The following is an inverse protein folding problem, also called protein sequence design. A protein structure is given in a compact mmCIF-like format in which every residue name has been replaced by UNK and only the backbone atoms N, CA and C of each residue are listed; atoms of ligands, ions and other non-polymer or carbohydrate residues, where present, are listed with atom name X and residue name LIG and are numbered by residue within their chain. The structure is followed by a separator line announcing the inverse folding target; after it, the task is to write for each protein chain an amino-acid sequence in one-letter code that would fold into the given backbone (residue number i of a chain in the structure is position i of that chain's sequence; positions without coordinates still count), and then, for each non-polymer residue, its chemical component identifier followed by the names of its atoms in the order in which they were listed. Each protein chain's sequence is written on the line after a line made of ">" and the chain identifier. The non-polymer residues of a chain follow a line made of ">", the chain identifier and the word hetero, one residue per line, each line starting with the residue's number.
data_IF_309783014258
#
_entry.id   IF_309783014258
#
_cell.length_a   1.000
_cell.length_b   1.000
_cell.length_c   1.000
_cell.angle_alpha   90.00
_cell.angle_beta   90.00
_cell.angle_gamma   90.00
#
_symmetry.space_group_name_H-M   'P 1'
#
loop_
_entity.id
_entity.type
_entity.pdbx_description
1 polymer ?
#
# COMPACT_ATOMS: atom_id res chain seq x y z
N UNK A 1 -18.71 7.16 14.07
CA UNK A 1 -18.13 6.19 14.36
C UNK A 1 -17.56 5.79 15.35
N UNK A 2 -16.84 4.51 15.50
CA UNK A 2 -17.03 3.65 16.72
C UNK A 2 -15.54 4.66 17.73
N UNK A 3 -15.85 5.14 19.01
CA UNK A 3 -15.09 5.74 20.01
C UNK A 3 -13.82 4.55 19.95
N UNK A 4 -14.05 3.34 20.22
CA UNK A 4 -13.32 2.45 20.50
C UNK A 4 -13.05 1.60 19.27
N UNK A 5 -11.26 1.30 18.83
CA UNK A 5 -10.83 0.53 17.74
C UNK A 5 -9.82 -0.55 18.44
N UNK A 6 -10.94 -1.72 18.53
CA UNK A 6 -9.99 -2.98 18.96
C UNK A 6 -9.15 -3.48 17.83
N UNK A 7 -8.49 -2.80 17.09
CA UNK A 7 -7.83 -3.05 15.84
C UNK A 7 -6.87 -2.53 15.93
N UNK A 8 -5.79 -1.62 16.44
CA UNK A 8 -5.31 -0.20 16.68
C UNK A 8 -4.28 -1.09 16.84
N UNK A 9 -3.85 -2.15 18.02
CA UNK A 9 -2.97 -2.84 18.63
C UNK A 9 -2.50 -3.87 17.80
N UNK A 10 -2.74 -4.23 16.80
CA UNK A 10 -2.40 -5.04 14.68
C UNK A 10 -0.97 -4.60 14.73
N UNK A 11 -0.12 -4.66 14.40
CA UNK A 11 1.52 -4.37 14.04
C UNK A 11 1.26 -4.33 12.68
N UNK A 12 1.81 -3.35 11.91
CA UNK A 12 1.99 -2.67 10.43
C UNK A 12 0.76 -3.38 9.78
N UNK A 13 -0.37 -2.82 10.34
CA UNK A 13 -2.05 -3.25 9.32
C UNK A 13 -3.19 -1.80 9.83
N UNK A 14 -2.89 -1.42 8.62
CA UNK A 14 -3.72 -0.39 8.40
C UNK A 14 -5.70 -0.70 8.05
N UNK A 15 -6.04 -0.53 8.97
CA UNK A 15 -7.84 -1.54 8.90
C UNK A 15 -8.62 -0.13 8.19
N UNK A 16 -9.08 -0.90 7.22
CA UNK A 16 -9.95 -0.19 6.43
C UNK A 16 -11.56 0.14 6.84
N UNK A 17 -11.48 1.12 7.90
CA UNK A 17 -12.04 1.26 8.36
C UNK A 17 -13.78 3.12 7.62
N UNK A 18 -15.00 2.96 8.11
CA UNK A 18 -15.28 4.30 7.25
C UNK A 18 -14.51 5.88 7.38
N UNK A 19 -13.10 5.36 8.52
CA UNK A 19 -12.85 7.11 8.90
C UNK A 19 -11.33 6.57 7.41
N UNK A 20 -10.96 5.66 7.67
CA UNK A 20 -9.98 5.60 6.02
C UNK A 20 -10.60 5.50 4.45
N UNK A 21 -11.83 5.13 4.63
CA UNK A 21 -13.19 5.28 3.62
C UNK A 21 -12.98 6.35 3.07
N UNK A 22 -13.53 7.49 4.02
CA UNK A 22 -13.46 8.82 3.58
C UNK A 22 -12.58 9.40 3.55
N UNK A 23 -11.81 9.19 4.23
CA UNK A 23 -9.96 9.71 3.60
C UNK A 23 -9.61 9.59 3.06
N UNK A 24 -9.86 8.47 2.12
CA UNK A 24 -9.21 7.77 0.66
C UNK A 24 -10.10 8.12 -0.86
N UNK A 25 -11.30 8.36 -0.38
CA UNK A 25 -12.46 8.73 -1.19
C UNK A 25 -11.92 8.42 -2.69
N UNK A 26 -11.11 10.03 -2.89
CA UNK A 26 -11.04 10.33 -3.78
C UNK A 26 -9.86 9.66 -4.34
N UNK A 27 -8.81 9.62 -3.78
CA UNK A 27 -7.73 8.21 -4.50
C UNK A 27 -8.38 6.98 -4.68
N UNK A 28 -9.46 6.91 -3.97
CA UNK A 28 -9.97 5.24 -4.34
C UNK A 28 -10.52 5.07 -5.43
N UNK A 29 -11.19 6.58 -5.83
CA UNK A 29 -12.01 6.49 -6.88
C UNK A 29 -11.49 6.73 -8.27
N UNK A 30 -10.41 7.24 -7.97
CA UNK A 30 -9.15 7.68 -9.16
C UNK A 30 -8.98 6.34 -9.58
N UNK A 31 -8.40 5.13 -8.60
CA UNK A 31 -7.70 3.95 -8.56
C UNK A 31 -8.90 3.01 -9.45
N UNK A 32 -10.35 3.54 -9.31
CA UNK A 32 -11.04 2.71 -10.21
C UNK A 32 -11.25 2.96 -11.58
N UNK A 33 -10.89 4.39 -12.04
CA UNK A 33 -10.94 4.79 -12.92
C UNK A 33 -10.14 3.84 -14.11
N UNK A 34 -8.89 3.71 -13.40
CA UNK A 34 -8.31 2.65 -14.33
C UNK A 34 -8.49 1.44 -14.79
N UNK A 35 -9.64 1.34 -14.45
CA UNK A 35 -10.52 -0.16 -14.92
C UNK A 35 -10.54 0.18 -16.16
N UNK A 36 -10.51 0.84 -17.08
CA UNK A 36 -10.74 1.63 -18.20
C UNK A 36 -9.44 1.65 -19.32
N UNK A 37 -9.12 1.17 -19.97
CA UNK A 37 -7.78 0.83 -21.06
C UNK A 37 -7.69 2.68 -21.74
N UNK A 38 -8.67 3.27 -21.84
CA UNK A 38 -8.82 4.92 -22.23
C UNK A 38 -7.94 5.74 -21.01
N UNK A 39 -8.32 5.69 -20.07
CA UNK A 39 -7.83 6.52 -18.67
C UNK A 39 -6.30 5.73 -17.97
N UNK A 40 -5.95 4.25 -18.53
CA UNK A 40 -4.83 3.82 -18.36
C UNK A 40 -3.79 5.06 -19.20
N UNK A 41 -4.11 4.74 -20.83
CA UNK A 41 -3.65 5.33 -21.64
C UNK A 41 -3.09 6.89 -20.93
N UNK A 42 -4.33 7.72 -20.50
CA UNK A 42 -4.12 9.04 -20.36
C UNK A 42 -3.09 9.27 -18.62
N UNK A 43 -3.69 8.30 -17.73
CA UNK A 43 -2.85 8.17 -16.69
C UNK A 43 -1.15 8.06 -17.25
N UNK A 44 -0.71 7.36 -18.13
CA UNK A 44 0.57 7.00 -18.44
C UNK A 44 0.89 8.08 -19.03
N UNK A 45 0.27 8.54 -20.27
CA UNK A 45 0.96 9.83 -20.89
C UNK A 45 1.37 11.15 -20.10
N UNK A 46 0.65 11.39 -19.29
CA UNK A 46 1.24 12.65 -18.22
C UNK A 46 0.19 11.75 -16.70
N UNK A 47 1.00 11.25 -15.48
CA UNK A 47 0.56 10.70 -14.57
C UNK A 47 0.20 11.78 -14.06
N UNK A 48 0.76 13.30 -13.67
CA UNK A 48 0.13 14.58 -12.82
C UNK A 48 -0.54 14.91 -13.20
N UNK A 49 -0.89 15.23 -14.65
CA UNK A 49 -1.94 16.37 -15.55
C UNK A 49 -3.19 15.18 -15.14
N UNK A 50 -3.09 13.60 -15.46
CA UNK A 50 -4.42 13.34 -14.66
C UNK A 50 -4.72 12.74 -13.57
N UNK A 51 -3.77 13.01 -12.87
CA UNK A 51 -4.07 12.88 -10.81
C UNK A 51 -4.48 14.66 -10.83
N UNK A 52 -4.10 15.63 -11.27
CA UNK A 52 -5.02 16.70 -11.42
C UNK A 52 -6.06 17.33 -11.42
N UNK A 53 -6.99 15.98 -12.50
CA UNK A 53 -7.94 15.91 -12.38
C UNK A 53 -9.02 15.51 -11.35
N UNK A 54 -8.35 14.95 -10.08
CA UNK A 54 -8.81 14.12 -9.25
C UNK A 54 -9.28 15.58 -7.98
N UNK A 55 -10.47 15.60 -7.27
CA UNK A 55 -10.34 16.26 -5.76
C UNK A 55 -9.54 15.43 -4.94
N UNK A 56 -7.86 14.89 -5.15
CA UNK A 56 -7.24 14.06 -4.34
C UNK A 56 -6.20 14.97 -3.38
N UNK A 57 -6.03 15.12 -2.56
CA UNK A 57 -4.86 16.10 -1.75
C UNK A 57 -3.84 16.01 -2.46
N UNK A 58 -2.90 16.86 -2.39
CA UNK A 58 -1.57 16.65 -2.61
C UNK A 58 -0.58 15.68 -2.34
N UNK A 59 -0.62 15.78 -0.81
CA UNK A 59 -0.21 14.41 -0.08
C UNK A 59 -0.38 12.65 -1.08
N UNK A 60 -1.84 13.04 -0.94
CA UNK A 60 -2.41 11.96 -2.21
C UNK A 60 -1.64 11.51 -3.47
N UNK A 61 -1.76 12.63 -4.27
CA UNK A 61 -0.95 12.64 -5.56
C UNK A 61 0.40 12.15 -5.59
N UNK A 62 1.35 13.16 -4.55
CA UNK A 62 2.71 12.83 -4.04
C UNK A 62 3.11 10.99 -3.96
N UNK A 63 1.73 10.70 -3.48
CA UNK A 63 2.47 8.90 -2.78
C UNK A 63 2.04 8.27 -4.26
N UNK A 64 0.92 8.44 -5.12
CA UNK A 64 0.64 7.66 -6.51
C UNK A 64 2.09 7.79 -7.26
N UNK A 65 2.47 9.08 -7.32
CA UNK A 65 3.71 9.62 -8.23
C UNK A 65 5.06 8.84 -7.24
N UNK A 66 4.96 8.49 -6.32
CA UNK A 66 6.23 8.25 -6.38
C UNK A 66 5.80 6.02 -5.87
N UNK A 67 4.97 5.81 -6.11
CA UNK A 67 4.42 3.89 -5.82
C UNK A 67 4.43 3.88 -4.78
N UNK A 68 4.54 4.62 -3.84
CA UNK A 68 4.99 4.36 -2.20
C UNK A 68 3.32 3.87 -1.78
N UNK A 69 2.66 2.62 -1.58
CA UNK A 69 1.45 2.14 -1.80
C UNK A 69 1.33 1.74 0.03
N UNK A 70 2.31 1.92 0.51
CA UNK A 70 2.47 1.91 2.23
C UNK A 70 1.98 3.62 2.04
N UNK A 71 2.67 4.59 1.93
CA UNK A 71 1.97 5.99 1.94
C UNK A 71 0.27 6.46 1.67
N UNK A 72 0.07 5.31 0.52
CA UNK A 72 -1.23 5.38 -0.57
C UNK A 72 -1.95 5.01 0.79
N UNK A 73 -1.31 3.60 1.35
CA UNK A 73 -2.35 3.53 2.36
C UNK A 73 -2.88 4.10 3.66
N UNK A 74 -1.44 4.81 4.08
CA UNK A 74 -1.32 6.03 5.16
C UNK A 74 -2.25 7.30 5.05
N UNK A 75 -2.75 7.70 3.61
CA UNK A 75 -3.57 8.45 3.07
C UNK A 75 -4.98 8.32 2.73
N UNK A 76 -5.21 6.80 3.34
CA UNK A 76 -7.19 6.36 2.82
C UNK A 76 -6.87 5.18 1.87
N UNK A 77 -5.69 4.85 1.17
CA UNK A 77 -6.05 3.59 -0.36
C UNK A 77 -6.27 2.77 0.20
N UNK A 78 -7.21 1.67 0.03
CA UNK A 78 -7.26 0.47 -0.02
C UNK A 78 -6.65 -0.45 -0.67
N UNK A 79 -5.88 -1.72 -0.41
CA UNK A 79 -5.42 -2.30 -1.18
C UNK A 79 -5.82 -2.78 -2.54
N UNK A 80 -7.08 -3.40 -2.22
CA UNK A 80 -7.98 -4.18 -3.66
C UNK A 80 -8.25 -2.68 -4.29
N UNK A 81 -8.25 -1.08 -4.19
CA UNK A 81 -8.41 -0.49 -5.06
C UNK A 81 -7.00 -0.08 -5.73
N UNK A 82 -5.90 0.13 -4.98
CA UNK A 82 -4.44 0.75 -5.18
C UNK A 82 -4.06 -0.48 -6.47
N UNK A 83 -4.36 -1.57 -6.23
CA UNK A 83 -4.08 -3.08 -7.19
C UNK A 83 -4.06 -2.68 -8.63
N UNK A 84 -4.92 -1.54 -8.51
CA UNK A 84 -5.22 -1.07 -10.03
C UNK A 84 -4.51 -0.44 -10.89
N UNK A 85 -3.64 0.53 -10.15
CA UNK A 85 -1.73 0.95 -9.98
C UNK A 85 -0.85 0.17 -10.57
N UNK A 86 -0.99 -1.12 -9.61
CA UNK A 86 0.48 -1.95 -10.42
C UNK A 86 -0.57 -2.70 -10.84
N UNK A 87 -1.60 -2.93 -11.55
CA UNK A 87 -2.08 -4.06 -13.02
C UNK A 87 -1.93 -2.67 -14.00
N UNK A 88 -2.08 -1.36 -14.16
CA UNK A 88 -1.71 -0.39 -15.13
C UNK A 88 -0.31 -0.69 -15.53
N UNK A 89 0.76 -0.88 -14.04
CA UNK A 89 2.05 -1.08 -14.18
C UNK A 89 2.46 -2.16 -14.90
N UNK A 90 1.37 -3.61 -14.88
CA UNK A 90 2.31 -4.55 -15.05
C UNK A 90 2.68 -5.28 -14.12
N UNK A 91 2.53 -4.45 -12.98
CA UNK A 91 3.08 -5.68 -11.74
C UNK A 91 1.80 -6.74 -11.26
N UNK A 92 2.46 -7.97 -10.63
CA UNK A 92 1.70 -8.89 -9.99
C UNK A 92 1.53 -8.22 -8.47
N UNK A 93 0.31 -9.08 -8.46
CA UNK A 93 -0.13 -8.77 -6.54
C UNK A 93 0.96 -9.06 -5.67
N UNK A 94 1.28 -10.20 -5.95
CA UNK A 94 3.08 -10.77 -4.80
C UNK A 94 3.86 -9.26 -4.79
N UNK A 95 4.58 -8.62 -6.19
CA UNK A 95 5.41 -7.70 -6.00
C UNK A 95 5.10 -6.65 -5.68
N UNK A 96 3.39 -5.92 -5.73
CA UNK A 96 3.13 -4.85 -4.27
C UNK A 96 2.92 -5.81 -3.16
N UNK A 97 3.09 -6.71 -3.02
CA UNK A 97 2.81 -6.61 -1.27
C UNK A 97 4.12 -6.73 -0.87
N UNK A 98 5.28 -6.99 -1.67
CA UNK A 98 6.46 -7.37 -1.26
C UNK A 98 7.11 -6.12 -1.27
N UNK A 99 6.72 -4.96 -2.03
CA UNK A 99 7.10 -3.44 -2.04
C UNK A 99 6.75 -3.03 -1.34
N UNK A 100 5.93 -3.55 0.01
CA UNK A 100 5.46 -2.73 1.34
C UNK A 100 5.99 -3.30 2.54
N UNK A 101 6.95 -4.36 2.27
CA UNK A 101 8.02 -4.80 3.74
C UNK A 101 8.83 -4.01 3.77
N UNK A 102 9.84 -3.85 2.77
CA UNK A 102 11.12 -3.52 2.39
C UNK A 102 11.94 -4.69 2.58
N UNK A 103 11.29 -5.60 1.96
CA UNK A 103 12.21 -6.52 1.30
C UNK A 103 12.66 -6.46 -0.40
N UNK A 104 13.53 -6.77 -1.25
CA UNK A 104 13.46 -7.39 -2.59
C UNK A 104 12.66 -8.03 -2.91
N UNK A 105 12.01 -8.03 -3.83
CA UNK A 105 11.38 -9.33 -4.48
C UNK A 105 11.72 -11.06 -4.33
N UNK A 106 12.95 -10.85 -4.30
CA UNK A 106 13.67 -12.36 -4.21
C UNK A 106 13.67 -12.84 -3.01
N UNK A 107 14.09 -11.92 -2.20
CA UNK A 107 13.11 -12.06 -0.55
C UNK A 107 11.94 -12.37 0.21
N UNK A 108 11.53 -11.66 -0.73
CA UNK A 108 9.71 -11.85 -0.21
C UNK A 108 9.70 -12.90 -0.79
N UNK A 109 9.69 -12.97 -2.17
CA UNK A 109 8.98 -14.56 -2.90
C UNK A 109 9.97 -16.11 -2.05
N UNK A 110 11.24 -15.61 -1.41
CA UNK A 110 11.99 -16.65 -0.50
C UNK A 110 10.85 -17.05 0.59
N UNK A 111 10.89 -15.81 1.19
CA UNK A 111 9.86 -15.65 2.79
C UNK A 111 8.88 -16.81 2.23
N UNK A 112 8.10 -16.18 1.14
CA UNK A 112 6.55 -17.18 0.91
C UNK A 112 6.73 -18.33 0.64
N UNK A 113 7.81 -18.85 -0.40
CA UNK A 113 8.20 -20.26 -0.74
C UNK A 113 8.81 -21.10 1.13
N UNK A 114 9.09 -20.44 1.69
CA UNK A 114 9.12 -21.59 3.21
C UNK A 114 7.99 -21.16 4.20
N UNK A 115 6.80 -20.71 3.86
CA UNK A 115 5.82 -20.70 4.46
C UNK A 115 4.96 -19.51 5.18
N UNK A 116 6.03 -18.20 4.48
CA UNK A 116 5.33 -16.98 4.92
C UNK A 116 5.75 -16.56 5.59
N UNK A 117 5.17 -15.72 6.25
CA UNK A 117 5.61 -14.47 7.61
C UNK A 117 5.01 -15.22 9.08
N UNK A 118 5.78 -15.18 9.61
CA UNK A 118 5.41 -15.81 11.05
C UNK A 118 4.16 -14.94 11.88
N UNK A 119 3.54 -15.32 12.42
CA UNK A 119 2.23 -14.75 13.30
C UNK A 119 2.92 -14.47 14.51
N UNK A 120 4.16 -15.42 15.15
CA UNK A 120 4.68 -15.45 16.30
C UNK A 120 5.28 -14.24 16.15
N UNK A 121 5.12 -12.97 18.04
CA UNK A 121 5.12 -11.78 17.72
C UNK A 121 4.84 -10.76 16.51
N UNK A 122 4.07 -11.32 15.85
CA UNK A 122 3.60 -10.35 15.15
C UNK A 122 1.34 -9.78 15.47
N UNK A 123 1.54 -10.28 16.21
CA UNK A 123 -0.36 -10.53 16.70
C UNK A 123 -0.93 -9.21 17.38
N UNK A 124 -0.11 -8.94 18.18
CA UNK A 124 -0.14 -7.78 19.06
C UNK A 124 1.28 -6.40 19.11
N UNK A 125 1.76 -4.96 19.39
CA UNK A 125 2.22 -4.03 19.40
C UNK A 125 2.61 -4.21 20.65
N UNK A 126 4.25 -4.39 20.66
CA UNK A 126 4.94 -4.68 21.83
C UNK A 126 5.43 -5.63 21.88
N UNK A 127 4.79 -7.04 21.21
CA UNK A 127 5.41 -8.41 21.11
C UNK A 127 7.14 -7.94 20.01
N UNK A 128 7.73 -8.90 19.06
CA UNK A 128 9.04 -8.63 18.78
C UNK A 128 9.57 -9.44 17.53
N UNK A 129 7.67 -9.73 16.87
CA UNK A 129 8.09 -9.84 15.20
C UNK A 129 8.53 -8.84 14.55
N UNK A 130 8.70 -9.37 13.31
CA UNK A 130 9.61 -8.32 11.86
C UNK A 130 8.24 -7.77 11.69
N UNK A 131 7.13 -7.24 11.52
CA UNK A 131 5.74 -6.66 11.28
C UNK A 131 5.44 -5.52 12.65
N UNK A 132 6.67 -5.47 13.47
CA UNK A 132 6.63 -3.99 14.48
C UNK A 132 7.44 -3.09 14.04
N UNK A 133 7.40 -2.27 14.47
CA UNK A 133 7.66 -0.83 14.00
C UNK A 133 9.15 -1.04 13.88
N UNK A 134 9.71 -1.51 15.58
CA UNK A 134 11.03 -1.44 15.89
C UNK A 134 11.74 -2.45 14.88
N UNK A 135 11.13 -3.17 14.31
CA UNK A 135 11.76 -4.33 13.44
C UNK A 135 11.81 -4.20 11.78
N UNK A 136 11.08 -2.83 11.54
CA UNK A 136 10.82 -2.16 10.09
C UNK A 136 11.82 -1.47 9.68
N UNK A 137 12.82 -1.26 8.03
CA UNK A 137 11.88 -2.31 7.41
C UNK A 137 12.64 -4.10 7.51
N UNK A 138 11.31 -4.49 7.22
CA UNK A 138 11.84 -6.37 7.18
C UNK A 138 12.76 -6.91 6.55
N UNK A 139 13.42 -5.97 5.27
CA UNK A 139 14.30 -6.60 4.29
C UNK A 139 15.83 -5.56 3.41
N UNK A 140 16.09 -5.74 2.64
CA UNK A 140 17.83 -4.93 2.04
C UNK A 140 17.10 -3.84 1.16
N UNK A 141 16.00 -3.89 0.49
CA UNK A 141 15.49 -3.26 -0.41
C UNK A 141 15.98 -1.34 -0.89
N UNK A 142 16.15 -0.71 0.56
CA UNK A 142 16.42 0.27 0.81
C UNK A 142 18.27 0.19 1.52
N UNK A 143 18.76 -0.63 1.64
CA UNK A 143 19.94 -0.54 1.88
C UNK A 143 20.63 -0.91 0.66
N UNK A 144 21.97 0.78 0.44
CA UNK A 144 23.24 0.28 -0.39
C UNK A 144 23.78 -0.75 -0.19
N UNK A 145 24.43 -1.00 -1.48
CA UNK A 145 25.37 -1.79 -1.10
C UNK A 145 26.87 -0.93 -0.67
#
# INVERSE_FOLDING_TARGET
>A
MALDKPYTDVPGTIIFDAEQSRKGYWLNQFCMSLMKAENREKFKANERAYLDGWAMTEEQKQAVLARDLNWCMRTGGNIYFLAKIGATDGKSFQQMAGSMTGMTEDEYRAMMMKGGRSVEGNRYIGENGDAQAQNQPQGAAGKKA
#
